data_IF_173692886169
#
_entry.id   IF_173692886169
#
_cell.length_a   1.000
_cell.length_b   1.000
_cell.length_c   1.000
_cell.angle_alpha   90.00
_cell.angle_beta   90.00
_cell.angle_gamma   90.00
#
_symmetry.space_group_name_H-M   'P 1'
#
loop_
_entity.id
_entity.type
_entity.pdbx_description
1 polymer ?
#
# COMPACT_ATOMS: atom_id res chain seq x y z
N UNK A 1 -22.53 -17.71 -2.41
CA UNK A 1 -20.96 -18.17 -2.37
C UNK A 1 -21.15 -18.68 -0.56
N UNK A 2 -19.48 -19.01 -0.94
CA UNK A 2 -18.99 -19.31 0.35
C UNK A 2 -17.40 -18.50 0.69
N UNK A 3 -17.14 -18.62 1.89
CA UNK A 3 -16.09 -17.88 2.32
C UNK A 3 -15.13 -18.67 3.02
N UNK A 4 -14.08 -18.98 2.68
CA UNK A 4 -12.98 -19.58 3.82
C UNK A 4 -11.92 -18.63 4.29
N UNK A 5 -11.35 -19.42 5.28
CA UNK A 5 -10.51 -17.93 6.22
C UNK A 5 -9.12 -19.39 6.18
N UNK A 6 -8.28 -18.45 6.05
CA UNK A 6 -7.04 -19.44 6.03
C UNK A 6 -5.98 -19.10 6.67
N UNK A 7 -5.58 -19.49 8.23
CA UNK A 7 -4.28 -19.51 8.70
C UNK A 7 -3.27 -20.02 7.95
N UNK A 8 -2.90 -18.98 7.97
CA UNK A 8 -1.15 -20.09 7.11
C UNK A 8 0.49 -19.16 7.68
N UNK A 9 1.39 -20.64 7.52
CA UNK A 9 2.43 -19.78 8.29
C UNK A 9 3.05 -18.50 7.27
N UNK A 10 3.67 -17.35 8.18
CA UNK A 10 3.85 -16.17 7.39
C UNK A 10 4.97 -16.61 6.25
N UNK A 11 6.08 -17.57 6.63
CA UNK A 11 6.97 -17.71 5.38
C UNK A 11 6.40 -18.30 4.17
N UNK A 12 5.18 -19.10 4.34
CA UNK A 12 4.57 -19.74 3.30
C UNK A 12 3.24 -18.70 2.87
N UNK A 13 2.96 -17.49 3.35
CA UNK A 13 1.90 -16.52 2.62
C UNK A 13 1.76 -16.27 1.71
N UNK A 14 3.00 -15.81 0.99
CA UNK A 14 3.45 -15.51 -0.18
C UNK A 14 3.23 -16.07 -1.47
N UNK A 15 3.47 -17.46 -1.17
CA UNK A 15 3.20 -18.80 -2.01
C UNK A 15 1.67 -19.27 -2.23
N UNK A 16 0.93 -19.18 -1.00
CA UNK A 16 0.01 -19.30 -1.24
C UNK A 16 -0.89 -18.08 -1.28
N UNK A 17 -0.73 -16.86 -1.52
CA UNK A 17 -1.26 -15.85 -2.28
C UNK A 17 -0.77 -16.28 -3.67
N UNK A 18 0.27 -15.93 -4.46
CA UNK A 18 0.46 -16.40 -5.45
C UNK A 18 -0.59 -17.29 -6.68
N UNK A 19 -0.38 -18.79 -5.53
CA UNK A 19 -0.84 -20.20 -5.65
C UNK A 19 -2.59 -19.36 -5.98
N UNK A 20 -2.90 -18.86 -5.36
CA UNK A 20 -4.72 -18.60 -5.40
C UNK A 20 -5.17 -18.04 -6.55
N UNK A 21 -3.93 -16.49 -7.01
CA UNK A 21 -3.77 -15.35 -7.88
C UNK A 21 -3.84 -16.49 -9.37
N UNK A 22 -3.76 -17.73 -9.28
CA UNK A 22 -3.73 -18.32 -10.76
C UNK A 22 -5.23 -19.62 -10.85
N UNK A 23 -5.94 -19.55 -10.12
CA UNK A 23 -7.76 -19.99 -9.47
C UNK A 23 -8.35 -18.75 -10.25
N UNK A 24 -8.71 -18.93 -11.75
CA UNK A 24 -9.94 -17.55 -12.45
C UNK A 24 -10.84 -17.50 -11.46
N UNK A 25 -11.70 -18.91 -10.77
CA UNK A 25 -12.83 -18.68 -9.89
C UNK A 25 -13.10 -18.42 -8.37
N UNK A 26 -10.65 -17.61 -7.72
CA UNK A 26 -11.00 -16.85 -6.51
C UNK A 26 -10.79 -15.26 -6.49
N UNK A 27 -11.28 -14.63 -5.42
CA UNK A 27 -11.67 -13.59 -5.17
C UNK A 27 -10.74 -13.24 -3.54
N UNK A 28 -9.55 -12.60 -4.18
CA UNK A 28 -8.80 -12.67 -3.02
C UNK A 28 -9.23 -11.02 -2.59
N UNK A 29 -9.85 -10.91 -0.75
CA UNK A 29 -10.46 -10.01 -0.24
C UNK A 29 -8.58 -9.53 0.14
N UNK A 30 -7.65 -8.83 -0.43
CA UNK A 30 -6.81 -7.99 0.37
C UNK A 30 -7.48 -6.73 1.17
N UNK A 31 -6.92 -6.84 2.32
CA UNK A 31 -6.62 -5.99 3.30
C UNK A 31 -5.85 -4.82 2.56
N UNK A 32 -6.59 -3.82 2.74
CA UNK A 32 -6.24 -2.22 1.59
C UNK A 32 -4.98 -1.64 1.41
N UNK A 33 -3.95 -2.49 2.57
CA UNK A 33 -2.51 -1.75 3.14
C UNK A 33 -1.20 -1.29 1.37
N UNK A 34 -1.80 -2.31 0.93
CA UNK A 34 -0.83 -1.89 -0.69
C UNK A 34 -2.12 -1.04 -1.17
N UNK A 35 -3.18 -0.18 -1.25
CA UNK A 35 -3.49 0.64 -1.68
C UNK A 35 -3.52 2.12 -0.95
N UNK A 36 -3.25 1.61 0.22
CA UNK A 36 -3.29 2.91 1.15
C UNK A 36 -1.44 3.44 1.11
N UNK A 37 -0.50 2.24 0.76
CA UNK A 37 0.81 3.11 0.90
C UNK A 37 0.96 4.25 -0.52
N UNK A 38 0.59 3.27 -1.87
CA UNK A 38 0.17 3.89 -3.02
C UNK A 38 0.21 5.02 -3.40
N UNK A 39 -1.53 5.81 -2.76
CA UNK A 39 -1.96 7.13 -2.26
C UNK A 39 -1.30 7.66 -0.92
N UNK A 40 -0.83 7.22 -0.24
CA UNK A 40 0.21 8.18 0.64
C UNK A 40 1.82 8.21 -0.22
N UNK A 41 2.30 7.54 -0.65
CA UNK A 41 3.24 7.97 -2.07
C UNK A 41 2.89 9.27 -2.99
N UNK A 42 1.88 8.85 -3.49
CA UNK A 42 1.49 9.89 -4.20
C UNK A 42 0.94 11.06 -3.77
N UNK A 43 0.43 11.25 -2.41
CA UNK A 43 -0.07 12.47 -1.69
C UNK A 43 1.32 12.79 -1.29
N UNK A 44 2.70 12.27 -1.25
CA UNK A 44 3.98 12.85 -0.78
C UNK A 44 4.18 13.70 -1.91
N UNK A 45 4.41 12.85 -3.09
CA UNK A 45 4.80 13.67 -4.42
C UNK A 45 3.50 14.97 -4.53
N UNK A 46 2.77 14.53 -4.64
CA UNK A 46 2.48 15.89 -4.92
C UNK A 46 2.49 17.58 -4.26
N UNK A 47 2.73 17.02 -2.84
CA UNK A 47 2.78 18.08 -1.78
C UNK A 47 4.20 18.55 -1.90
N UNK A 48 4.97 17.38 -2.03
CA UNK A 48 6.57 18.01 -2.77
C UNK A 48 6.26 19.10 -4.05
N UNK A 49 5.71 18.67 -5.05
CA UNK A 49 5.38 19.36 -6.61
C UNK A 49 4.90 21.14 -5.62
N UNK A 50 3.76 21.18 -5.14
CA UNK A 50 2.96 22.37 -4.58
C UNK A 50 4.31 22.73 -3.78
N UNK A 51 5.19 22.33 -2.57
CA UNK A 51 6.04 23.07 -2.06
C UNK A 51 7.42 23.72 -3.34
N UNK A 52 7.54 22.80 -4.21
CA UNK A 52 8.11 23.86 -5.33
C UNK A 52 7.87 25.10 -6.30
N UNK A 53 6.90 25.02 -6.67
CA UNK A 53 5.48 25.77 -6.72
C UNK A 53 5.60 26.85 -5.95
N UNK A 54 6.02 26.87 -4.49
CA UNK A 54 5.51 27.97 -3.91
C UNK A 54 4.11 28.30 -3.38
N UNK A 55 3.02 27.26 -3.19
CA UNK A 55 1.94 27.55 -3.17
C UNK A 55 1.97 26.95 -1.61
N UNK A 56 2.52 25.73 -1.54
CA UNK A 56 2.35 25.34 0.20
C UNK A 56 4.20 25.95 1.07
N UNK A 57 3.67 26.17 2.17
CA UNK A 57 4.98 26.07 2.94
C UNK A 57 5.88 25.13 2.95
N UNK A 58 7.39 25.17 2.25
CA UNK A 58 8.48 23.66 2.32
C UNK A 58 8.41 23.14 3.75
N UNK A 59 8.76 22.37 4.66
CA UNK A 59 9.14 21.79 5.45
C UNK A 59 10.60 21.00 5.33
N UNK A 60 11.11 21.30 6.16
CA UNK A 60 12.57 20.59 5.97
C UNK A 60 12.50 19.13 5.54
N UNK A 61 13.47 18.88 5.05
CA UNK A 61 12.94 17.13 4.68
C UNK A 61 13.53 16.15 5.45
N UNK A 62 14.12 16.53 6.49
CA UNK A 62 14.37 15.74 7.64
C UNK A 62 13.05 15.74 8.64
N UNK A 63 12.68 16.56 8.73
CA UNK A 63 11.20 16.31 9.90
C UNK A 63 10.39 15.78 8.74
N UNK A 64 10.16 15.81 7.49
CA UNK A 64 9.17 15.18 6.82
C UNK A 64 9.34 13.60 6.87
N UNK A 65 10.58 12.86 6.79
CA UNK A 65 11.34 11.78 6.63
C UNK A 65 10.92 11.37 8.01
N UNK A 66 11.09 11.81 9.19
CA UNK A 66 10.63 11.39 10.51
C UNK A 66 9.25 11.45 11.13
N UNK A 67 8.39 11.89 9.98
CA UNK A 67 6.74 11.84 10.54
C UNK A 67 5.56 10.83 9.05
N UNK A 68 6.87 10.32 8.56
CA UNK A 68 6.46 8.65 7.99
C UNK A 68 6.83 7.45 8.54
#
# INVERSE_FOLDING_TARGET
MKEIILEVEERKYRFFLDLLKNFDFVSIKKDSSSKDIIMSVARGMHQAKLASEGKIKSRPAKSFLNEL
#
